data_IF_045032200843
#
_entry.id   IF_045032200843
#
_cell.length_a   1.000
_cell.length_b   1.000
_cell.length_c   1.000
_cell.angle_alpha   90.00
_cell.angle_beta   90.00
_cell.angle_gamma   90.00
#
_symmetry.space_group_name_H-M   'P 1'
#
loop_
_entity.id
_entity.type
_entity.pdbx_description
1 polymer ?
#
# COMPACT_ATOMS: atom_id res chain seq x y z
N UNK A 1 18.20 -17.26 -4.72
CA UNK A 1 17.19 -18.20 -4.96
C UNK A 1 15.93 -17.40 -5.50
N UNK A 2 15.05 -17.75 -6.04
CA UNK A 2 13.67 -17.12 -6.36
C UNK A 2 12.78 -16.84 -5.47
N UNK A 3 11.50 -16.07 -5.12
CA UNK A 3 10.76 -16.14 -4.71
C UNK A 3 9.77 -17.41 -5.53
N UNK A 4 9.27 -18.34 -4.34
CA UNK A 4 8.63 -20.03 -5.09
C UNK A 4 7.39 -19.67 -5.26
N UNK A 5 6.62 -20.20 -6.44
CA UNK A 5 5.42 -19.59 -7.03
C UNK A 5 4.31 -20.33 -5.71
N UNK A 6 4.29 -21.17 -4.84
CA UNK A 6 3.91 -20.86 -3.75
C UNK A 6 4.18 -19.86 -2.56
N UNK A 7 5.02 -19.01 -2.48
CA UNK A 7 5.47 -17.98 -1.97
C UNK A 7 4.23 -16.80 -2.51
N UNK A 8 4.25 -16.88 -3.91
CA UNK A 8 3.86 -15.52 -4.77
C UNK A 8 2.38 -15.84 -4.70
N UNK A 9 1.62 -16.51 -4.36
CA UNK A 9 0.38 -17.16 -3.92
C UNK A 9 -0.27 -16.80 -2.86
N UNK A 10 0.84 -16.83 -1.99
CA UNK A 10 0.87 -16.57 -0.22
C UNK A 10 0.82 -15.11 -0.20
N UNK A 11 1.46 -14.57 -1.14
CA UNK A 11 1.97 -13.07 -0.98
C UNK A 11 0.92 -12.23 -1.49
N UNK A 12 0.05 -12.80 -2.60
CA UNK A 12 -1.25 -12.02 -3.03
C UNK A 12 -1.99 -12.27 -2.38
N UNK A 13 -2.41 -13.56 -1.70
CA UNK A 13 -3.73 -13.36 -0.46
C UNK A 13 -3.27 -12.44 0.29
N UNK A 14 -1.91 -12.72 0.85
CA UNK A 14 -1.66 -11.34 2.06
C UNK A 14 -2.06 -10.01 1.92
N UNK A 15 -1.54 -9.79 0.38
CA UNK A 15 -1.98 -8.57 -0.48
C UNK A 15 -3.08 -8.01 -0.01
N UNK A 16 -4.25 -9.42 -0.43
CA UNK A 16 -5.68 -8.89 -0.38
C UNK A 16 -6.03 -8.95 1.19
N UNK A 17 -5.81 -9.55 2.31
CA UNK A 17 -5.78 -9.25 3.45
C UNK A 17 -5.85 -7.81 3.64
N UNK A 18 -4.40 -7.29 3.84
CA UNK A 18 -4.30 -5.71 4.05
C UNK A 18 -4.48 -4.80 3.31
N UNK A 19 -5.17 -5.34 1.78
CA UNK A 19 -6.37 -3.92 1.28
C UNK A 19 -6.99 -3.61 1.59
N UNK A 20 -7.97 -5.02 2.21
CA UNK A 20 -9.26 -5.36 3.24
C UNK A 20 -9.55 -4.40 3.97
N UNK A 21 -7.83 -5.09 4.97
CA UNK A 21 -7.60 -4.24 6.45
C UNK A 21 -7.50 -2.65 6.24
N UNK A 22 -7.58 -1.84 5.21
CA UNK A 22 -7.27 -0.63 5.24
C UNK A 22 -8.45 0.31 5.36
N UNK A 23 -9.70 -0.75 4.61
CA UNK A 23 -11.30 0.03 4.18
C UNK A 23 -12.24 -0.90 5.00
N UNK A 24 -12.23 -2.00 4.46
CA UNK A 24 -13.61 -2.69 4.84
C UNK A 24 -12.98 -3.77 5.65
N UNK A 25 -12.27 -4.18 6.50
CA UNK A 25 -11.56 -4.64 7.18
C UNK A 25 -11.86 -4.00 8.92
N UNK A 26 -11.40 -4.54 9.61
CA UNK A 26 -11.43 -4.74 11.23
C UNK A 26 -10.18 -3.24 11.48
N UNK A 27 -9.32 -3.17 10.63
CA UNK A 27 -7.90 -2.01 10.33
C UNK A 27 -7.58 -2.12 12.10
N UNK A 28 -6.92 -3.68 12.15
CA UNK A 28 -6.06 -3.70 12.72
C UNK A 28 -4.76 -3.56 12.51
N UNK A 29 -4.43 -2.51 11.69
CA UNK A 29 -2.79 -1.41 11.20
C UNK A 29 -2.54 -2.80 10.66
N UNK A 30 -2.99 -3.78 9.83
CA UNK A 30 -1.85 -4.69 9.12
C UNK A 30 -1.90 -3.84 7.73
N UNK A 31 -2.34 -3.35 7.08
CA UNK A 31 -2.29 -2.55 5.94
C UNK A 31 -1.04 -1.43 6.48
N UNK A 32 -0.24 -1.31 7.68
CA UNK A 32 0.89 -0.40 8.15
C UNK A 32 2.14 -1.06 6.99
N UNK A 33 2.84 -0.30 6.35
CA UNK A 33 3.97 -0.93 6.13
C UNK A 33 4.58 -1.60 6.58
N UNK A 34 4.84 -1.38 7.85
CA UNK A 34 5.97 -2.24 9.12
C UNK A 34 5.43 -3.67 8.91
N UNK A 35 3.95 -3.75 9.26
CA UNK A 35 3.46 -4.98 9.46
C UNK A 35 3.16 -5.90 8.06
N UNK A 36 2.71 -5.37 6.93
CA UNK A 36 2.85 -5.67 6.08
C UNK A 36 3.86 -6.11 5.25
N UNK A 37 4.73 -5.21 5.37
CA UNK A 37 6.36 -5.76 5.10
C UNK A 37 6.82 -6.75 5.89
N UNK A 38 6.40 -6.82 6.98
CA UNK A 38 7.30 -7.79 7.85
C UNK A 38 6.39 -9.44 7.87
N UNK A 39 5.54 -9.43 7.59
CA UNK A 39 4.77 -10.38 7.06
C UNK A 39 4.82 -11.34 5.92
N UNK A 40 5.24 -10.19 4.67
CA UNK A 40 5.07 -10.56 3.26
C UNK A 40 6.82 -11.65 3.36
N UNK A 41 7.55 -10.78 4.59
CA UNK A 41 9.02 -11.02 4.04
C UNK A 41 9.29 -12.28 4.97
N UNK A 42 8.37 -12.88 5.87
CA UNK A 42 8.11 -14.02 6.70
C UNK A 42 7.61 -14.80 5.37
N UNK A 43 6.61 -14.52 4.84
CA UNK A 43 6.22 -15.25 3.22
C UNK A 43 7.49 -15.49 2.16
N UNK A 44 7.81 -14.68 2.03
CA UNK A 44 9.47 -14.75 0.83
C UNK A 44 10.49 -15.10 1.66
N UNK A 45 10.58 -15.92 2.42
CA UNK A 45 11.71 -16.48 3.67
C UNK A 45 12.80 -15.31 3.85
N UNK A 46 12.01 -14.16 3.72
CA UNK A 46 13.71 -13.24 4.47
C UNK A 46 13.06 -11.96 5.03
N UNK A 47 12.64 -12.02 6.17
CA UNK A 47 12.18 -11.44 7.53
C UNK A 47 13.00 -9.84 7.53
N UNK A 48 14.05 -10.02 7.29
CA UNK A 48 15.29 -8.91 7.72
C UNK A 48 14.87 -7.67 5.95
N UNK A 49 14.28 -8.41 4.67
CA UNK A 49 14.49 -7.84 3.84
C UNK A 49 12.93 -7.03 3.81
N UNK A 50 11.82 -7.86 4.23
CA UNK A 50 10.38 -7.62 4.67
C UNK A 50 10.28 -6.25 5.87
N UNK A 51 10.69 -6.48 6.85
CA UNK A 51 11.89 -5.63 7.69
C UNK A 51 11.68 -4.29 7.19
N UNK A 52 12.78 -4.22 6.02
CA UNK A 52 13.42 -2.75 5.72
C UNK A 52 12.09 -2.26 4.67
N UNK A 53 11.96 -2.76 3.76
CA UNK A 53 10.90 -2.31 3.18
C UNK A 53 9.51 -1.59 3.94
N UNK A 54 9.34 -2.70 4.89
CA UNK A 54 8.35 -1.77 5.64
C UNK A 54 8.98 -0.72 6.06
N UNK A 55 9.79 -0.93 7.23
CA UNK A 55 10.86 0.58 7.79
C UNK A 55 10.59 1.89 6.76
N UNK A 56 11.24 1.75 5.65
CA UNK A 56 11.50 2.26 5.16
C UNK A 56 10.08 3.32 3.96
N UNK A 57 8.86 2.34 3.81
CA UNK A 57 7.77 2.99 3.29
C UNK A 57 7.05 3.32 4.36
N UNK A 58 7.07 2.75 5.75
CA UNK A 58 6.42 3.53 6.94
C UNK A 58 6.63 5.00 7.02
N UNK A 59 7.92 5.20 6.38
CA UNK A 59 8.50 6.82 7.00
C UNK A 59 7.56 7.79 5.63
N UNK A 60 6.90 7.02 4.57
CA UNK A 60 6.01 7.46 3.87
C UNK A 60 4.34 8.04 4.24
N UNK A 61 4.55 6.64 4.99
CA UNK A 61 3.07 6.19 5.35
C UNK A 61 2.24 7.27 6.71
N UNK A 62 3.54 7.72 7.45
CA UNK A 62 3.68 8.78 8.78
C UNK A 62 3.12 10.15 8.38
N UNK A 63 3.47 9.84 7.05
CA UNK A 63 2.56 12.02 6.35
C UNK A 63 1.33 11.29 5.98
N UNK A 64 0.54 10.33 6.06
CA UNK A 64 -0.92 10.04 5.71
C UNK A 64 -1.54 9.81 6.73
N UNK A 65 -2.61 10.89 6.91
CA UNK A 65 -4.07 10.38 7.75
C UNK A 65 -4.94 9.91 7.26
N UNK A 66 -5.52 8.75 7.20
CA UNK A 66 -6.44 8.05 6.31
C UNK A 66 -7.89 9.03 7.27
N UNK A 67 -8.00 9.71 6.71
CA UNK A 67 -9.67 10.55 7.23
C UNK A 67 -10.69 11.05 6.24
N UNK A 68 -11.81 10.39 6.18
CA UNK A 68 -12.39 10.47 5.60
C UNK A 68 -12.63 10.67 4.55
N UNK A 69 -12.84 11.03 3.57
CA UNK A 69 -12.99 10.83 2.15
C UNK A 69 -11.57 11.18 1.23
N UNK A 70 -10.76 11.91 2.23
CA UNK A 70 -9.95 12.29 1.76
C UNK A 70 -8.69 11.28 0.77
N UNK A 71 -7.65 11.58 -0.28
CA UNK A 71 -7.07 10.52 -0.72
C UNK A 71 -5.94 10.48 -0.89
N UNK A 72 -5.53 9.12 -0.59
CA UNK A 72 -3.81 9.30 0.44
C UNK A 72 -3.85 7.70 -0.32
N UNK A 73 -2.19 7.13 -1.07
CA UNK A 73 -1.75 6.02 -1.32
C UNK A 73 -2.23 5.25 -0.05
N UNK A 74 -2.28 4.09 -0.86
CA UNK A 74 -2.49 2.43 -0.38
C UNK A 74 -1.15 1.74 -0.41
N UNK A 75 -0.65 2.22 0.61
CA UNK A 75 0.84 1.61 0.98
C UNK A 75 0.78 -0.14 0.81
N UNK A 76 -0.28 -0.56 1.55
CA UNK A 76 -0.16 -2.22 2.01
C UNK A 76 0.08 -3.28 1.02
N UNK A 77 -0.78 -3.13 0.27
CA UNK A 77 -0.64 -4.16 -1.31
C UNK A 77 0.83 -3.88 -1.99
N UNK A 78 1.22 -2.45 -1.94
CA UNK A 78 2.35 -2.23 -2.68
C UNK A 78 3.77 -2.27 -1.77
N UNK A 79 3.34 -2.53 -0.50
CA UNK A 79 4.66 -2.85 0.68
C UNK A 79 4.98 -4.32 0.19
N UNK A 80 4.16 -5.08 0.51
CA UNK A 80 3.80 -6.77 -0.24
C UNK A 80 4.85 -6.76 -1.39
N UNK A 81 3.94 -6.08 -2.80
CA UNK A 81 4.53 -6.17 -3.87
C UNK A 81 6.29 -5.75 -3.74
N UNK A 82 6.61 -4.70 -3.15
CA UNK A 82 7.97 -4.11 -2.87
C UNK A 82 9.12 -5.05 -2.25
N UNK A 83 8.31 -5.94 -1.22
CA UNK A 83 9.30 -7.11 -0.67
C UNK A 83 9.92 -8.32 -1.61
N UNK A 84 9.02 -8.48 -2.54
CA UNK A 84 9.33 -9.03 -3.73
C UNK A 84 10.35 -9.04 -4.56
N UNK A 85 10.63 -7.79 -4.54
CA UNK A 85 11.89 -7.20 -5.20
C UNK A 85 13.69 -7.31 -4.47
N UNK A 86 13.15 -7.26 -2.85
CA UNK A 86 14.50 -7.56 -2.48
C UNK A 86 14.55 -9.15 -1.94
N UNK A 87 13.40 -9.92 -1.45
CA UNK A 87 13.88 -10.90 -0.52
C UNK A 87 14.91 -12.19 -1.50
N UNK A 88 15.76 -12.41 -0.69
CA UNK A 88 16.99 -13.02 -0.97
C UNK A 88 17.83 -12.68 -1.92
N UNK A 89 18.17 -11.11 -2.11
CA UNK A 89 19.01 -10.69 -2.91
C UNK A 89 19.60 -9.73 -1.89
N UNK A 90 20.39 -8.94 -2.06
CA UNK A 90 21.43 -8.10 -1.05
C UNK A 90 20.52 -6.59 -1.24
N UNK A 91 20.03 -6.58 0.06
CA UNK A 91 19.43 -5.43 -0.07
C UNK A 91 19.82 -3.78 -0.20
N UNK A 92 21.00 -3.53 0.13
CA UNK A 92 21.50 -2.55 -0.23
C UNK A 92 21.71 -1.95 -1.41
N UNK A 93 21.01 -3.44 -2.70
CA UNK A 93 21.46 -2.92 -3.98
C UNK A 93 19.76 -3.02 -4.70
N UNK A 94 18.72 -3.19 -3.87
CA UNK A 94 17.51 -3.43 -4.02
C UNK A 94 16.17 -2.96 -3.65
N UNK A 95 16.61 -1.73 -2.25
CA UNK A 95 15.73 -1.69 -1.20
C UNK A 95 15.46 -0.15 -2.34
N UNK A 96 15.98 0.44 -3.07
CA UNK A 96 15.52 1.62 -3.59
C UNK A 96 14.95 1.49 -4.95
N UNK A 97 15.25 0.50 -5.64
CA UNK A 97 13.87 0.06 -6.39
C UNK A 97 13.03 -0.64 -6.27
N UNK A 98 12.81 -1.30 -5.14
CA UNK A 98 11.47 -1.65 -4.34
C UNK A 98 10.51 -0.32 -4.09
N UNK A 99 11.04 0.58 -3.36
CA UNK A 99 10.69 1.96 -3.38
C UNK A 99 10.06 2.72 -4.32
N UNK A 100 10.90 2.38 -5.52
CA UNK A 100 10.80 3.39 -6.91
C UNK A 100 9.31 2.49 -7.22
N UNK A 101 9.36 1.23 -7.36
CA UNK A 101 7.73 0.26 -7.79
C UNK A 101 6.97 0.94 -6.67
N UNK A 102 6.94 0.41 -5.20
CA UNK A 102 5.73 0.81 -4.14
C UNK A 102 5.23 2.11 -4.52
N UNK A 103 6.02 3.08 -4.78
CA UNK A 103 5.22 4.49 -4.65
C UNK A 103 4.10 4.82 -5.97
N UNK A 104 5.00 4.21 -7.40
CA UNK A 104 3.72 4.50 -7.81
C UNK A 104 2.52 3.67 -7.56
N UNK A 105 3.15 2.65 -7.18
CA UNK A 105 1.55 1.63 -6.99
C UNK A 105 0.96 1.98 -5.68
N UNK A 106 1.21 2.80 -4.77
CA UNK A 106 0.65 2.96 -3.57
C UNK A 106 -0.08 4.13 -4.08
N UNK A 107 0.30 4.92 -5.22
CA UNK A 107 -0.39 6.32 -5.71
C UNK A 107 -1.64 5.22 -6.45
N UNK A 108 -1.51 4.55 -7.17
CA UNK A 108 -2.41 3.67 -8.26
C UNK A 108 -3.55 2.74 -7.13
N UNK A 109 -3.29 2.67 -5.85
CA UNK A 109 -4.13 1.79 -4.96
C UNK A 109 -5.13 3.01 -4.48
N UNK A 110 -4.15 4.27 -4.61
CA UNK A 110 -5.33 5.27 -3.47
C UNK A 110 -6.48 6.31 -4.76
N UNK A 111 -6.20 5.42 -6.13
CA UNK A 111 -6.81 5.71 -7.06
C UNK A 111 -7.81 4.81 -7.04
N UNK A 112 -7.74 3.17 -6.99
CA UNK A 112 -8.26 2.48 -6.67
C UNK A 112 -9.44 2.46 -5.69
N UNK A 113 -8.81 3.15 -4.35
CA UNK A 113 -10.17 3.16 -3.78
C UNK A 113 -11.24 4.45 -3.75
N UNK A 114 -10.61 5.72 -4.56
CA UNK A 114 -12.14 6.28 -5.39
C UNK A 114 -12.86 5.49 -6.14
N UNK A 115 -12.22 4.52 -6.97
CA UNK A 115 -13.70 4.00 -8.18
C UNK A 115 -14.05 2.82 -6.88
N UNK A 116 -13.47 2.45 -5.79
CA UNK A 116 -13.85 1.42 -4.92
C UNK A 116 -15.49 2.38 -4.30
N UNK A 117 -14.88 3.79 -3.52
CA UNK A 117 -16.17 3.95 -3.50
C UNK A 117 -17.09 4.77 -3.78
N UNK A 118 -17.05 5.15 -5.19
CA UNK A 118 -17.82 5.77 -6.17
C UNK A 118 -18.88 4.43 -6.51
N UNK A 119 -18.42 3.21 -7.17
CA UNK A 119 -18.87 1.52 -6.96
C UNK A 119 -19.80 1.43 -6.06
N UNK A 120 -19.48 1.16 -4.46
CA UNK A 120 -20.22 1.35 -3.75
C UNK A 120 -21.58 2.20 -3.56
N UNK A 121 -21.04 3.38 -3.58
CA UNK A 121 -22.28 4.41 -3.74
C UNK A 121 -23.23 4.41 -4.68
N UNK A 122 -23.03 3.96 -5.89
CA UNK A 122 -23.69 3.36 -7.15
C UNK A 122 -24.85 2.36 -6.83
N UNK A 123 -23.98 0.97 -6.02
CA UNK A 123 -24.17 -0.17 -5.74
C UNK A 123 -25.64 0.42 -4.66
N UNK A 124 -25.71 1.41 -3.48
CA UNK A 124 -26.59 1.64 -2.75
C UNK A 124 -27.60 2.01 -3.02
N UNK A 125 -27.12 3.07 -3.88
CA UNK A 125 -28.22 4.16 -4.46
C UNK A 125 -29.19 3.54 -5.39
N UNK A 126 -28.70 2.27 -5.97
CA UNK A 126 -29.75 1.30 -7.19
C UNK A 126 -30.29 0.63 -5.75
N UNK A 127 -30.12 0.36 -4.64
CA UNK A 127 -31.19 -0.22 -3.30
C UNK A 127 -31.86 0.50 -2.34
N UNK A 128 -31.83 1.91 -2.60
CA UNK A 128 -32.43 2.43 -1.36
C UNK A 128 -33.48 2.47 -0.76
N UNK A 129 -34.82 2.17 -1.72
CA UNK A 129 -36.06 1.38 -1.43
C UNK A 129 -35.39 0.48 -0.40
N UNK A 130 -35.05 -0.72 -0.93
CA UNK A 130 -34.93 -2.01 -0.18
C UNK A 130 -34.16 -2.22 1.08
N UNK A 131 -33.26 -0.98 1.16
CA UNK A 131 -32.27 -0.80 2.34
C UNK A 131 -33.05 0.38 3.39
N UNK A 132 -34.58 1.03 2.95
CA UNK A 132 -35.21 1.88 3.95
C UNK A 132 -36.40 0.88 4.29
N UNK A 133 -36.64 -0.27 3.24
CA UNK A 133 -37.12 -0.98 4.18
C UNK A 133 -36.96 -2.40 4.58
N UNK A 134 -35.29 -1.90 5.23
CA UNK A 134 -35.02 -3.07 5.80
C UNK A 134 -34.64 -4.77 5.81
N UNK A 135 -34.52 -4.36 4.06
CA UNK A 135 -34.72 -5.85 3.16
C UNK A 135 -32.87 -6.50 3.47
N UNK A 136 -33.20 -7.35 4.39
CA UNK A 136 -31.99 -8.22 4.94
C UNK A 136 -31.26 -8.49 3.67
N UNK A 137 -31.39 -9.31 2.98
CA UNK A 137 -30.45 -9.72 1.49
C UNK A 137 -30.46 -8.94 0.58
N UNK A 138 -30.69 -7.56 0.71
CA UNK A 138 -30.01 -6.24 0.18
C UNK A 138 -29.37 -5.46 0.64
N UNK A 139 -29.08 -5.56 2.11
CA UNK A 139 -28.00 -4.96 3.04
C UNK A 139 -26.72 -5.91 2.81
N UNK A 140 -26.99 -7.25 3.12
CA UNK A 140 -26.31 -8.31 2.90
C UNK A 140 -25.41 -8.67 1.62
N UNK A 141 -26.44 -7.99 0.46
CA UNK A 141 -25.99 -8.41 -0.98
C UNK A 141 -24.94 -7.00 -1.30
N UNK A 142 -25.24 -5.62 -0.40
CA UNK A 142 -24.20 -4.64 -0.56
C UNK A 142 -22.66 -4.83 0.27
N UNK A 143 -23.26 -5.29 1.53
CA UNK A 143 -21.75 -5.57 2.18
C UNK A 143 -21.03 -6.37 1.48
N UNK A 144 -21.46 -7.60 1.19
CA UNK A 144 -20.82 -8.93 0.73
C UNK A 144 -20.29 -8.39 -0.84
N UNK A 145 -20.88 -7.72 -1.52
CA UNK A 145 -20.35 -7.17 -2.77
C UNK A 145 -19.66 -5.85 -2.46
N UNK A 146 -19.51 -4.98 -1.39
CA UNK A 146 -18.37 -4.46 -0.69
C UNK A 146 -16.96 -4.57 -0.54
N UNK A 147 -17.20 -5.55 0.37
CA UNK A 147 -16.31 -6.43 0.51
C UNK A 147 -15.49 -7.20 -0.82
N UNK A 148 -16.24 -7.61 -1.82
CA UNK A 148 -15.42 -8.82 -3.09
C UNK A 148 -14.95 -7.62 -4.13
N UNK A 149 -15.41 -6.06 -4.17
CA UNK A 149 -15.14 -4.98 -4.80
C UNK A 149 -13.87 -4.88 -4.20
N UNK A 150 -13.34 -4.52 -3.35
CA UNK A 150 -11.92 -4.11 -2.29
C UNK A 150 -11.35 -5.30 -2.56
N UNK A 151 -11.50 -6.28 -2.10
CA UNK A 151 -10.50 -7.69 -2.23
C UNK A 151 -10.06 -8.01 -4.10
N UNK A 152 -11.11 -7.53 -4.59
CA UNK A 152 -10.63 -7.63 -5.88
C UNK A 152 -9.66 -6.49 -6.45
N UNK A 153 -9.75 -5.32 -5.96
CA UNK A 153 -8.90 -4.12 -6.35
C UNK A 153 -7.37 -4.90 -5.66
N UNK A 154 -7.50 -4.96 -4.54
CA UNK A 154 -6.25 -5.62 -3.58
C UNK A 154 -5.38 -6.88 -4.35
N UNK A 155 -6.08 -7.72 -4.89
CA UNK A 155 -6.13 -8.82 -5.86
C UNK A 155 -5.28 -7.75 -6.88
N UNK A 156 -5.60 -7.84 -7.88
CA UNK A 156 -5.01 -7.09 -9.01
C UNK A 156 -4.03 -5.31 -8.49
N UNK A 157 -3.92 -5.25 -7.48
CA UNK A 157 -2.63 -3.96 -6.93
C UNK A 157 -1.96 -5.00 -6.94
N UNK A 158 -1.88 -5.84 -6.25
CA UNK A 158 -0.84 -7.04 -5.56
C UNK A 158 -0.67 -7.71 -7.00
N UNK A 159 -1.29 -8.07 -7.75
CA UNK A 159 -0.37 -9.01 -8.95
C UNK A 159 0.09 -8.15 -9.88
N UNK A 160 -0.45 -6.94 -10.33
CA UNK A 160 0.26 -5.66 -11.17
C UNK A 160 2.11 -5.57 -10.18
N UNK A 161 1.90 -5.73 -8.93
CA UNK A 161 3.18 -4.93 -8.45
C UNK A 161 3.89 -6.28 -8.09
N UNK A 162 3.49 -7.76 -8.19
CA UNK A 162 4.27 -8.78 -7.99
C UNK A 162 4.71 -8.92 -9.49
N UNK A 163 3.87 -8.80 -10.48
CA UNK A 163 4.47 -8.70 -11.47
C UNK A 163 5.42 -7.90 -12.26
N UNK A 164 5.39 -6.88 -11.53
CA UNK A 164 6.45 -5.74 -11.91
C UNK A 164 8.07 -6.03 -11.13
N UNK A 165 7.76 -6.37 -9.99
CA UNK A 165 8.66 -7.24 -9.17
C UNK A 165 9.23 -8.21 -9.91
N UNK A 166 9.19 -8.97 -10.20
CA UNK A 166 9.30 -10.41 -10.63
C UNK A 166 10.74 -9.88 -11.88
N UNK A 167 10.73 -9.22 -13.08
CA UNK A 167 11.88 -8.67 -14.07
C UNK A 167 12.55 -7.82 -13.26
N UNK A 168 12.27 -6.62 -12.21
CA UNK A 168 12.79 -5.78 -11.70
C UNK A 168 14.20 -6.23 -10.65
N UNK A 169 13.86 -7.57 -10.14
CA UNK A 169 14.85 -8.35 -9.82
C UNK A 169 15.91 -9.02 -10.18
N UNK A 170 15.96 -8.85 -11.74
CA UNK A 170 16.64 -9.35 -12.55
C UNK A 170 17.49 -8.05 -13.28
N UNK A 171 17.10 -6.95 -13.15
CA UNK A 171 17.59 -5.81 -13.21
C UNK A 171 18.96 -6.17 -12.68
N UNK A 172 20.37 -5.26 -13.58
CA UNK A 172 21.55 -5.32 -13.04
C UNK A 172 21.48 -3.71 -12.99
N UNK A 173 22.14 -3.31 -11.89
CA UNK A 173 22.15 -1.75 -12.01
C UNK A 173 24.00 -1.58 -12.06
N UNK A 174 24.40 -0.44 -12.57
CA UNK A 174 25.81 0.22 -12.40
C UNK A 174 25.72 0.63 -11.31
N UNK A 175 27.47 0.22 -10.48
CA UNK A 175 27.71 -0.08 -9.18
C UNK A 175 27.74 1.05 -8.54
N UNK A 176 27.58 2.37 -8.99
CA UNK A 176 27.09 3.89 -8.57
C UNK A 176 25.19 4.23 -8.67
N UNK A 177 24.56 3.95 -9.06
CA UNK A 177 23.02 3.63 -9.09
C UNK A 177 22.75 3.44 -7.95
N UNK A 178 22.60 2.04 -7.54
CA UNK A 178 22.27 1.03 -6.10
C UNK A 178 22.35 2.18 -4.85
N UNK A 179 23.13 2.66 -4.33
CA UNK A 179 23.34 4.07 -3.23
C UNK A 179 22.84 5.15 -3.44
N UNK A 180 22.84 5.43 -4.84
CA UNK A 180 21.92 6.74 -4.92
C UNK A 180 20.42 6.62 -4.87
N UNK A 181 20.66 5.44 -5.37
CA UNK A 181 18.79 5.05 -5.07
C UNK A 181 18.04 5.10 -3.81
N UNK A 182 19.28 4.18 -3.06
CA UNK A 182 18.82 4.13 -1.81
C UNK A 182 19.04 5.27 -0.96
N UNK A 183 19.82 6.16 -0.93
CA UNK A 183 19.96 7.80 -0.20
C UNK A 183 18.98 8.46 -0.86
N UNK A 184 18.24 8.30 -2.32
CA UNK A 184 17.36 9.51 -2.64
C UNK A 184 15.97 8.75 -2.29
N UNK A 185 15.75 7.26 -1.73
CA UNK A 185 14.25 6.49 -1.42
C UNK A 185 14.55 6.92 0.59
N UNK A 186 15.87 6.55 1.08
CA UNK A 186 15.59 7.24 2.55
C UNK A 186 15.66 8.67 2.78
N UNK A 187 16.52 9.80 2.08
CA UNK A 187 15.95 11.01 2.17
C UNK A 187 14.35 11.59 1.37
N UNK A 188 13.95 11.05 0.68
CA UNK A 188 12.55 11.28 0.09
C UNK A 188 11.60 10.89 1.32
N UNK A 189 12.19 9.64 2.01
CA UNK A 189 11.06 8.87 3.41
C UNK A 189 10.97 10.12 4.18
N UNK A 190 12.29 10.66 4.88
CA UNK A 190 12.32 11.45 6.17
C UNK A 190 11.96 13.04 5.81
N UNK A 191 12.09 13.14 4.79
CA UNK A 191 11.56 14.55 4.22
C UNK A 191 9.90 14.36 4.45
N UNK A 192 9.15 13.32 4.00
CA UNK A 192 7.76 13.05 4.13
C UNK A 192 7.51 13.10 5.68
N UNK A 193 7.98 12.68 6.65
CA UNK A 193 7.92 12.53 7.91
C UNK A 193 8.25 13.87 8.48
N UNK A 194 9.08 14.76 8.27
CA UNK A 194 9.36 16.19 8.79
C UNK A 194 7.96 17.22 8.22
N UNK A 195 7.90 16.51 6.59
CA UNK A 195 6.81 17.35 6.19
C UNK A 195 5.38 17.60 7.23
N UNK A 196 5.31 16.39 7.21
CA UNK A 196 3.82 15.62 8.14
C UNK A 196 3.75 15.98 9.58
N UNK A 197 5.15 15.82 10.10
CA UNK A 197 5.12 16.84 11.35
C UNK A 197 5.10 18.63 11.39
N UNK A 198 5.65 19.14 10.25
CA UNK A 198 5.42 20.65 10.22
C UNK A 198 3.39 20.78 10.28
N UNK A 199 3.16 19.90 9.43
CA UNK A 199 1.55 19.64 8.69
C UNK A 199 0.72 19.83 10.27
N UNK A 200 0.78 18.89 11.45
CA UNK A 200 0.48 18.83 12.11
C UNK A 200 0.71 19.51 13.72
N UNK A 201 1.63 20.52 13.58
CA UNK A 201 2.11 21.43 14.60
C UNK A 201 1.41 22.87 13.75
N UNK A 202 0.32 22.74 12.64
CA UNK A 202 -0.37 23.81 12.59
C UNK A 202 0.75 25.51 12.08
N UNK A 203 2.13 24.84 11.82
CA UNK A 203 2.68 25.98 11.59
C UNK A 203 2.96 25.99 9.88
N UNK A 204 2.82 25.32 8.96
CA UNK A 204 1.96 25.33 7.78
C UNK A 204 0.95 26.07 7.63
N UNK A 205 0.31 26.14 8.22
CA UNK A 205 -1.12 27.30 8.38
C UNK A 205 -0.70 28.69 8.80
N UNK A 206 0.17 28.57 9.80
CA UNK A 206 0.29 29.98 9.84
C UNK A 206 0.80 30.79 8.81
N UNK A 207 1.66 29.80 8.50
CA UNK A 207 3.05 30.46 7.08
C UNK A 207 2.33 31.20 6.27
N UNK A 208 1.23 30.45 5.83
CA UNK A 208 0.03 31.03 4.95
C UNK A 208 -0.96 32.54 5.25
N UNK A 209 -1.08 32.71 6.41
CA UNK A 209 -1.72 33.97 6.62
C UNK A 209 -0.59 34.48 6.81
N UNK A 210 0.61 34.64 7.59
CA UNK A 210 1.36 35.76 7.45
C UNK A 210 2.16 36.21 6.39
N UNK A 211 1.94 35.51 5.00
CA UNK A 211 2.05 35.54 3.97
C UNK A 211 0.62 36.96 2.98
N UNK A 212 -0.27 36.36 3.22
CA UNK A 212 -1.38 37.38 3.14
C UNK A 212 -1.30 38.39 3.61
#
# INVERSE_FOLDING_TARGET
MGVSAVALGALLCWGIVVALDLVSGPQALLSRPLVAGTVAGLIAGDVDAGLRVGMLLELFALDVLPVGASRYPDYGPATVAAVAVVAGLPWQERLGLATLLALPLAFLGGLGMQWLRHANAHAVQGRVAAVAAADRRAIAALHYGGLLRDAGRGAALTALGLALALPLRRVTLPANVPPLLLAAAVGSGLAAVVNGALRSTGRGARAKWLAA
#
